data_IF_336861055928
#
_entry.id   IF_336861055928
#
_cell.length_a   1.000
_cell.length_b   1.000
_cell.length_c   1.000
_cell.angle_alpha   90.00
_cell.angle_beta   90.00
_cell.angle_gamma   90.00
#
_symmetry.space_group_name_H-M   'P 1'
#
loop_
_entity.id
_entity.type
_entity.pdbx_description
1 polymer ?
#
# COMPACT_ATOMS: atom_id res chain seq x y z
N UNK A 1 12.82 -2.38 8.91
CA UNK A 1 12.28 -3.45 8.61
C UNK A 1 11.33 -3.93 7.65
N UNK A 2 10.58 -4.59 7.00
CA UNK A 2 9.54 -5.04 6.43
C UNK A 2 8.34 -5.22 6.63
N UNK A 3 7.36 -4.83 5.71
CA UNK A 3 6.16 -5.14 5.86
C UNK A 3 5.52 -5.58 4.36
N UNK A 4 5.20 -6.90 4.64
CA UNK A 4 4.84 -7.77 2.95
C UNK A 4 4.00 -9.41 3.54
N UNK A 5 3.42 -9.35 2.70
CA UNK A 5 3.00 -10.91 2.73
C UNK A 5 4.27 -12.06 2.15
N UNK A 6 4.68 -13.04 2.71
CA UNK A 6 5.59 -13.63 2.17
C UNK A 6 5.22 -14.76 1.59
N UNK A 7 6.70 -15.52 0.19
CA UNK A 7 5.85 -16.21 -0.12
C UNK A 7 5.46 -17.37 0.63
N UNK A 8 3.84 -17.85 -0.01
CA UNK A 8 3.30 -18.89 0.36
C UNK A 8 2.80 -20.19 -1.00
N UNK A 9 3.63 -21.41 -0.26
CA UNK A 9 2.78 -22.79 -1.41
C UNK A 9 3.58 -22.01 -2.94
N UNK A 10 5.04 -21.28 -3.43
CA UNK A 10 5.52 -21.22 -4.39
C UNK A 10 5.08 -19.36 -4.84
N UNK A 11 4.36 -19.11 -4.56
CA UNK A 11 2.96 -18.22 -5.33
C UNK A 11 3.36 -16.73 -4.37
N UNK A 12 3.62 -15.54 -5.01
CA UNK A 12 3.52 -14.54 -4.30
C UNK A 12 2.62 -13.17 -4.72
N UNK A 13 2.28 -12.59 -4.38
CA UNK A 13 1.50 -11.32 -4.27
C UNK A 13 1.39 -10.28 -3.33
N UNK A 14 2.22 -9.23 -3.93
CA UNK A 14 1.31 -8.16 -2.80
C UNK A 14 1.58 -6.72 -4.12
N UNK A 15 0.07 -5.87 -3.24
CA UNK A 15 0.01 -4.59 -3.90
C UNK A 15 0.74 -3.37 -3.59
N UNK A 16 1.38 -3.92 -2.72
CA UNK A 16 1.83 -2.53 -1.75
C UNK A 16 2.94 -4.05 -0.71
N UNK A 17 4.30 -3.46 -0.59
CA UNK A 17 4.95 -3.52 0.19
C UNK A 17 5.69 -1.94 0.96
N UNK A 18 5.97 -2.32 2.65
CA UNK A 18 6.56 -0.83 2.64
C UNK A 18 8.00 -1.54 3.63
N UNK A 19 8.75 -0.43 3.30
CA UNK A 19 10.26 -0.60 4.09
C UNK A 19 10.04 0.66 5.15
N UNK A 20 10.51 -0.03 6.25
CA UNK A 20 10.62 1.28 7.29
C UNK A 20 12.20 1.29 7.56
N UNK A 21 13.20 2.37 7.55
CA UNK A 21 14.48 2.61 7.20
C UNK A 21 14.60 3.33 9.15
N UNK A 22 14.93 2.68 9.91
CA UNK A 22 14.97 3.46 11.07
C UNK A 22 15.98 3.22 11.90
N UNK A 23 16.11 4.43 12.49
CA UNK A 23 17.34 4.85 13.57
C UNK A 23 17.96 3.89 14.90
N UNK A 24 18.83 3.98 15.11
CA UNK A 24 19.28 3.37 16.66
C UNK A 24 18.54 3.04 17.29
N UNK A 25 16.91 4.33 18.04
CA UNK A 25 16.35 4.05 18.87
C UNK A 25 15.03 3.94 18.28
N UNK A 26 15.15 3.17 16.98
CA UNK A 26 13.70 2.55 16.29
C UNK A 26 12.55 3.67 15.68
N UNK A 27 13.11 5.06 15.48
CA UNK A 27 12.23 5.72 14.98
C UNK A 27 12.55 5.82 13.20
N UNK A 28 11.13 6.00 12.74
CA UNK A 28 11.07 5.61 11.15
C UNK A 28 12.76 7.20 11.00
N UNK A 29 13.09 7.04 10.00
CA UNK A 29 14.30 7.75 9.21
C UNK A 29 13.10 8.38 7.74
N UNK A 30 13.22 7.05 6.74
CA UNK A 30 12.63 6.61 5.96
C UNK A 30 11.45 5.64 5.55
N UNK A 31 10.41 6.07 4.96
CA UNK A 31 9.43 4.80 4.62
C UNK A 31 9.28 4.81 3.32
N UNK A 32 9.28 4.04 2.56
CA UNK A 32 9.39 3.19 1.48
C UNK A 32 8.07 2.37 0.79
N UNK A 33 7.58 3.01 -0.12
CA UNK A 33 6.17 2.30 -0.08
C UNK A 33 6.78 1.36 -1.69
N UNK A 34 6.84 0.65 -2.12
CA UNK A 34 6.86 -0.52 -3.36
C UNK A 34 5.68 -0.79 -3.65
N UNK A 35 4.78 0.10 -4.63
CA UNK A 35 3.76 -0.44 -5.00
C UNK A 35 3.79 -1.49 -6.51
N UNK A 36 2.98 -2.44 -6.74
CA UNK A 36 3.32 -2.79 -7.99
C UNK A 36 1.70 -3.18 -8.37
N UNK A 37 1.95 -2.96 -10.06
CA UNK A 37 0.11 -2.66 -10.31
C UNK A 37 -0.22 -3.93 -11.11
N UNK A 38 -1.54 -4.65 -10.50
CA UNK A 38 -1.93 -5.62 -10.97
C UNK A 38 -3.11 -5.32 -12.05
N UNK A 39 -3.17 -5.84 -13.14
CA UNK A 39 -2.18 -7.33 -14.04
C UNK A 39 -1.04 -6.77 -14.51
N UNK A 40 -0.57 -5.42 -14.53
CA UNK A 40 1.12 -5.53 -15.53
C UNK A 40 1.99 -5.61 -15.11
N UNK A 41 2.14 -5.68 -14.03
CA UNK A 41 3.43 -6.21 -13.04
C UNK A 41 4.76 -5.46 -12.84
N UNK A 42 4.08 -4.00 -13.45
CA UNK A 42 5.24 -3.20 -12.74
C UNK A 42 5.14 -2.45 -11.51
N UNK A 43 6.40 -1.66 -10.96
CA UNK A 43 6.83 -1.39 -9.62
C UNK A 43 7.03 -0.24 -9.56
N UNK A 44 6.55 0.64 -8.74
CA UNK A 44 7.03 2.30 -8.49
C UNK A 44 7.11 2.16 -6.93
N UNK A 45 8.37 2.85 -6.75
CA UNK A 45 9.10 2.93 -5.28
C UNK A 45 8.97 4.27 -5.07
N UNK A 46 7.83 4.53 -3.65
CA UNK A 46 7.96 6.16 -3.10
C UNK A 46 8.67 6.13 -2.03
N UNK A 47 9.47 7.40 -1.92
CA UNK A 47 10.12 7.58 -0.65
C UNK A 47 9.68 8.84 0.21
N UNK A 48 9.27 8.37 1.40
CA UNK A 48 8.94 9.31 2.34
C UNK A 48 9.93 9.93 3.34
N UNK A 49 10.29 11.06 3.57
CA UNK A 49 11.24 11.27 4.48
C UNK A 49 10.63 11.75 6.21
N UNK A 50 10.99 11.32 6.91
CA UNK A 50 10.28 11.09 8.28
C UNK A 50 10.74 12.05 8.68
N UNK A 51 12.61 12.61 8.76
CA UNK A 51 12.82 13.31 9.53
C UNK A 51 12.77 14.94 9.80
N UNK A 52 11.72 15.15 8.44
CA UNK A 52 11.18 16.60 8.74
C UNK A 52 9.54 16.79 8.85
N UNK A 53 8.71 15.97 9.06
CA UNK A 53 7.40 15.37 8.65
C UNK A 53 7.18 14.67 10.06
N UNK A 54 7.58 14.90 11.12
CA UNK A 54 6.92 14.37 12.50
C UNK A 54 5.61 15.40 13.09
N UNK A 55 4.74 14.53 13.73
CA UNK A 55 3.68 14.90 14.28
C UNK A 55 3.08 13.92 15.33
N UNK A 56 2.56 14.83 16.70
CA UNK A 56 2.08 13.53 17.73
C UNK A 56 0.47 13.93 17.48
N UNK A 57 -0.08 12.89 18.15
CA UNK A 57 -1.48 13.06 17.69
C UNK A 57 -2.20 12.24 18.61
N UNK A 58 -2.44 12.15 19.44
CA UNK A 58 -2.58 11.52 20.88
C UNK A 58 -1.36 10.88 21.20
N UNK A 59 -1.42 8.96 20.99
CA UNK A 59 -0.53 8.35 21.56
C UNK A 59 0.24 8.05 20.67
N UNK A 60 0.01 8.44 19.24
CA UNK A 60 0.38 7.78 18.04
C UNK A 60 1.46 9.53 17.66
N UNK A 61 2.61 9.00 17.00
CA UNK A 61 3.77 9.50 16.29
C UNK A 61 3.06 9.49 14.73
N UNK A 62 3.17 10.50 14.05
CA UNK A 62 2.20 10.34 12.89
C UNK A 62 3.41 11.15 11.94
N UNK A 63 3.31 10.64 10.56
CA UNK A 63 3.82 11.08 9.50
C UNK A 63 3.04 11.60 7.84
N UNK A 64 3.18 12.80 8.62
CA UNK A 64 2.27 13.34 6.64
C UNK A 64 2.71 13.38 5.76
N UNK A 65 2.15 12.57 4.36
CA UNK A 65 2.93 12.88 2.75
C UNK A 65 1.87 13.27 1.72
N UNK A 66 2.32 14.37 1.15
CA UNK A 66 1.61 14.90 -0.04
C UNK A 66 2.28 14.87 -1.31
N UNK A 67 1.58 13.87 -2.10
CA UNK A 67 2.93 14.28 -3.51
C UNK A 67 1.44 13.63 -4.91
N UNK A 68 2.01 14.28 -5.63
CA UNK A 68 1.37 13.44 -6.82
C UNK A 68 1.51 11.98 -7.11
N UNK A 69 0.58 11.65 -7.49
CA UNK A 69 0.52 9.90 -8.09
C UNK A 69 1.26 10.27 -9.61
N UNK A 70 2.19 9.44 -9.14
CA UNK A 70 3.24 9.20 -10.58
C UNK A 70 2.93 7.78 -11.43
N UNK A 71 2.31 6.96 -11.07
CA UNK A 71 2.08 5.06 -11.24
C UNK A 71 0.32 4.90 -11.13
N UNK A 72 0.05 4.04 -12.46
CA UNK A 72 -1.54 3.90 -12.66
C UNK A 72 -1.49 2.50 -12.23
N UNK A 73 -1.81 2.30 -11.04
CA UNK A 73 -2.43 1.19 -10.16
C UNK A 73 -3.43 0.20 -10.17
N UNK A 74 -4.55 1.41 -10.33
CA UNK A 74 -6.04 0.68 -10.89
C UNK A 74 -6.50 1.10 -12.37
N UNK A 75 -6.96 0.19 -13.07
CA UNK A 75 -8.23 0.84 -14.69
C UNK A 75 -9.28 1.67 -13.70
N UNK A 76 -9.77 1.37 -12.83
CA UNK A 76 -10.51 2.45 -12.31
C UNK A 76 -10.42 3.75 -11.87
N UNK A 77 -9.17 4.22 -11.47
CA UNK A 77 -8.88 5.33 -11.08
C UNK A 77 -7.96 6.23 -12.28
N UNK A 78 -7.97 7.60 -12.42
CA UNK A 78 -7.29 8.35 -13.68
C UNK A 78 -5.78 8.79 -12.64
N UNK A 79 -4.74 8.79 -13.47
CA UNK A 79 -3.49 9.45 -13.32
C UNK A 79 -3.40 10.49 -12.84
N UNK A 80 -4.18 11.91 -12.97
CA UNK A 80 -4.33 13.12 -12.42
C UNK A 80 -4.71 13.18 -11.33
N UNK A 81 -3.82 12.58 -10.24
CA UNK A 81 -4.76 12.68 -8.72
C UNK A 81 -3.60 12.67 -7.81
N UNK A 82 -3.72 13.41 -6.56
CA UNK A 82 -3.22 13.50 -5.56
C UNK A 82 -2.99 13.13 -4.55
N UNK A 83 -1.94 11.89 -4.14
CA UNK A 83 -1.86 11.18 -3.13
C UNK A 83 -1.48 12.08 -1.34
N UNK A 84 -2.29 11.30 -0.43
CA UNK A 84 -1.80 11.70 0.54
C UNK A 84 -2.03 10.71 1.94
N UNK A 85 -0.68 10.82 1.98
CA UNK A 85 -0.59 8.98 3.01
C UNK A 85 -0.25 9.63 4.38
N UNK A 86 -0.64 9.20 5.33
CA UNK A 86 -0.68 9.21 6.57
C UNK A 86 0.34 7.97 7.25
N UNK A 87 0.99 7.56 8.18
CA UNK A 87 1.87 6.44 8.89
C UNK A 87 1.84 7.10 9.68
N UNK A 88 0.96 6.17 10.82
CA UNK A 88 0.78 6.57 12.31
C UNK A 88 1.13 5.38 12.97
N UNK A 89 2.20 5.65 13.80
CA UNK A 89 2.75 3.98 14.71
C UNK A 89 2.67 4.46 16.48
N UNK A 90 2.63 3.43 16.49
CA UNK A 90 1.62 3.62 18.53
C UNK A 90 2.27 2.39 18.56
N UNK A 91 2.78 2.10 20.34
CA UNK A 91 2.81 0.74 20.79
C UNK A 91 2.46 -0.27 20.86
N UNK A 92 0.50 0.31 20.61
CA UNK A 92 -0.20 -0.89 20.45
C UNK A 92 -0.69 -1.18 19.00
N UNK A 93 -1.05 -0.22 18.04
CA UNK A 93 -1.52 -0.08 17.00
C UNK A 93 -1.00 0.67 16.14
N UNK A 94 -0.78 -0.46 15.04
CA UNK A 94 0.02 1.10 13.53
C UNK A 94 -0.77 1.13 12.92
N UNK A 95 -1.18 2.33 12.17
CA UNK A 95 -2.01 2.52 10.63
C UNK A 95 -1.47 3.15 9.82
N UNK A 96 -1.72 2.61 8.93
CA UNK A 96 -1.38 3.47 7.47
C UNK A 96 -2.64 3.66 6.73
N UNK A 97 -2.32 5.13 6.22
CA UNK A 97 -4.04 5.52 5.54
C UNK A 97 -3.60 6.80 4.60
N UNK A 98 -4.53 5.43 3.32
CA UNK A 98 -3.93 6.48 1.49
C UNK A 98 -5.17 6.80 1.45
N UNK A 99 -5.32 8.16 0.97
CA UNK A 99 -6.18 8.82 0.20
C UNK A 99 -5.68 9.42 -1.36
N UNK A 100 -6.62 9.34 -2.26
CA UNK A 100 -6.20 9.97 -2.89
C UNK A 100 -7.47 11.15 -3.53
N UNK A 101 -6.98 12.25 -3.91
CA UNK A 101 -7.76 13.82 -4.61
C UNK A 101 -7.50 13.49 -5.86
N UNK A 102 -8.63 14.31 -5.83
CA UNK A 102 -9.14 14.71 -7.26
C UNK A 102 -9.57 16.63 -7.34
N UNK A 103 -9.06 17.10 -7.75
CA UNK A 103 -9.21 18.53 -7.49
C UNK A 103 -10.05 19.53 -6.02
N UNK A 104 -9.04 18.41 -4.83
CA UNK A 104 -8.99 18.76 -3.74
C UNK A 104 -9.99 17.89 -2.80
N UNK A 105 -11.40 16.92 -3.52
CA UNK A 105 -12.00 16.29 -3.24
C UNK A 105 -11.47 14.68 -2.93
N UNK A 106 -11.64 14.26 -2.03
CA UNK A 106 -11.25 12.93 -1.94
C UNK A 106 -12.40 12.14 -2.69
N UNK A 107 -11.40 11.36 -3.50
CA UNK A 107 -11.93 10.05 -4.46
C UNK A 107 -11.92 8.86 -3.81
N UNK A 108 -11.10 8.51 -3.07
CA UNK A 108 -10.44 7.10 -3.05
C UNK A 108 -10.10 7.41 -1.21
N UNK A 109 -10.19 6.19 -0.51
CA UNK A 109 -9.03 6.24 0.61
C UNK A 109 -9.37 4.49 0.92
N UNK A 110 -8.12 4.53 1.58
CA UNK A 110 -7.61 3.07 1.85
C UNK A 110 -6.66 2.99 3.18
N UNK A 111 -7.35 2.12 4.53
CA UNK A 111 -6.74 1.98 5.66
C UNK A 111 -6.46 0.70 6.05
N UNK A 112 -4.75 0.48 5.89
CA UNK A 112 -4.71 -0.66 6.66
C UNK A 112 -4.53 -0.17 8.31
N UNK A 113 -4.92 -1.37 9.72
CA UNK A 113 -4.55 -1.12 10.90
C UNK A 113 -3.88 -2.97 11.04
N UNK A 114 -3.13 -2.63 11.73
CA UNK A 114 -2.16 -3.75 12.60
C UNK A 114 -1.30 -3.65 13.91
N UNK A 115 -0.88 -4.74 14.09
CA UNK A 115 -0.25 -4.87 15.39
C UNK A 115 1.14 -5.87 14.98
N UNK A 116 2.29 -5.59 15.67
CA UNK A 116 3.12 -6.43 15.44
C UNK A 116 3.57 -6.94 16.90
N UNK A 117 2.98 -8.32 16.47
CA UNK A 117 3.39 -9.31 17.73
C UNK A 117 4.92 -9.88 17.57
N UNK A 118 5.43 -10.05 18.59
CA UNK A 118 7.05 -10.73 17.81
C UNK A 118 6.54 -11.94 18.41
N UNK A 119 7.40 -13.41 17.50
CA UNK A 119 7.43 -13.68 17.31
C UNK A 119 8.69 -14.56 18.32
N UNK A 120 7.94 -15.02 19.56
CA UNK A 120 9.23 -15.68 20.08
C UNK A 120 9.26 -16.76 20.43
N UNK A 121 8.75 -17.74 19.63
CA UNK A 121 8.98 -19.48 19.83
C UNK A 121 8.55 -20.21 18.58
N UNK A 122 9.44 -20.66 18.19
CA UNK A 122 9.25 -21.30 16.56
C UNK A 122 8.24 -21.84 16.51
N UNK A 123 7.26 -22.24 17.78
CA UNK A 123 5.80 -22.99 17.11
C UNK A 123 4.84 -21.75 16.77
N UNK A 124 4.97 -20.68 17.02
CA UNK A 124 4.69 -19.29 16.40
C UNK A 124 4.79 -19.29 14.68
N UNK A 125 5.62 -19.45 14.64
CA UNK A 125 6.19 -19.23 13.43
C UNK A 125 5.23 -20.10 11.91
N UNK A 126 5.37 -21.22 12.81
CA UNK A 126 4.61 -22.99 12.01
C UNK A 126 3.24 -22.40 12.03
N UNK A 127 2.47 -21.71 13.06
CA UNK A 127 1.19 -21.54 12.96
C UNK A 127 0.84 -20.84 12.33
N UNK A 128 1.91 -19.50 12.31
CA UNK A 128 1.83 -18.19 11.41
C UNK A 128 1.78 -18.71 10.07
N UNK A 129 2.59 -19.71 9.67
CA UNK A 129 2.89 -20.46 7.78
C UNK A 129 1.53 -21.15 7.61
N UNK A 130 0.72 -22.09 8.23
CA UNK A 130 -0.04 -21.96 8.35
C UNK A 130 -1.57 -22.03 8.01
N UNK A 131 -1.93 -20.92 8.62
CA UNK A 131 -2.90 -20.18 8.80
C UNK A 131 -2.77 -18.82 8.05
N UNK A 132 -1.70 -18.54 7.41
CA UNK A 132 -1.72 -17.57 6.45
C UNK A 132 -1.16 -18.46 4.89
N UNK A 133 -1.44 -19.19 4.87
CA UNK A 133 -0.62 -19.99 3.97
C UNK A 133 -1.39 -20.14 2.64
N UNK A 134 -2.93 -19.24 2.21
CA UNK A 134 -3.49 -18.90 1.04
C UNK A 134 -3.40 -17.01 1.21
N UNK A 135 -2.62 -16.63 2.04
CA UNK A 135 -3.28 -14.87 2.19
C UNK A 135 -2.67 -14.63 1.19
N UNK A 136 -1.73 -14.88 0.07
CA UNK A 136 -1.28 -14.37 -0.88
C UNK A 136 -2.56 -14.46 -2.43
N UNK A 137 -2.98 -15.67 -2.48
CA UNK A 137 -4.04 -16.29 -3.06
C UNK A 137 -5.64 -15.43 -2.65
N UNK A 138 -5.99 -15.06 -1.14
CA UNK A 138 -7.00 -14.41 -0.64
C UNK A 138 -6.94 -13.21 -0.89
N UNK A 139 -5.82 -12.21 -1.15
CA UNK A 139 -5.38 -11.35 -1.91
C UNK A 139 -5.91 -10.49 -3.02
N UNK A 140 -5.10 -11.36 -3.55
CA UNK A 140 -5.27 -11.64 -5.08
C UNK A 140 -6.81 -11.78 -5.58
N UNK A 141 -7.59 -12.56 -5.03
CA UNK A 141 -9.12 -13.34 -5.62
C UNK A 141 -9.66 -11.99 -5.11
N UNK A 142 -9.52 -11.54 -3.55
CA UNK A 142 -10.27 -10.26 -3.35
C UNK A 142 -10.38 -9.16 -3.85
N UNK A 143 -8.70 -8.95 -4.85
CA UNK A 143 -8.94 -7.63 -5.57
C UNK A 143 -9.59 -7.94 -7.34
N UNK A 144 -9.28 -9.20 -7.12
CA UNK A 144 -10.33 -9.00 -8.67
C UNK A 144 -11.66 -9.12 -8.69
N UNK A 145 -12.01 -9.37 -7.08
CA UNK A 145 -14.16 -9.96 -7.02
C UNK A 145 -13.86 -8.09 -6.89
N UNK A 146 -13.36 -7.04 -5.99
CA UNK A 146 -13.54 -5.53 -6.12
C UNK A 146 -13.53 -5.07 -7.61
N UNK A 147 -12.80 -5.78 -8.24
CA UNK A 147 -12.47 -5.06 -9.76
C UNK A 147 -14.04 -4.84 -10.42
N UNK A 148 -14.11 -6.36 -10.43
CA UNK A 148 -15.98 -7.42 -10.73
C UNK A 148 -16.85 -6.53 -10.50
N UNK A 149 -16.97 -6.36 -9.46
CA UNK A 149 -18.24 -5.38 -8.60
C UNK A 149 -17.83 -3.73 -8.94
N UNK A 150 -16.88 -3.20 -9.45
CA UNK A 150 -16.68 -2.13 -10.04
C UNK A 150 -17.39 -1.98 -11.40
N UNK A 151 -16.94 -3.15 -12.08
CA UNK A 151 -16.64 -3.32 -13.57
C UNK A 151 -18.53 -3.39 -13.59
N UNK A 152 -19.01 -3.99 -12.49
CA UNK A 152 -20.75 -4.17 -12.70
C UNK A 152 -21.40 -3.09 -12.38
N UNK A 153 -21.01 -2.01 -11.00
CA UNK A 153 -21.45 -0.48 -10.87
C UNK A 153 -21.19 0.59 -12.02
N UNK A 154 -20.72 0.25 -13.52
CA UNK A 154 -20.18 0.60 -14.55
C UNK A 154 -19.38 1.85 -14.44
N UNK A 155 -18.45 1.31 -13.11
CA UNK A 155 -17.70 2.67 -12.79
C UNK A 155 -16.92 2.56 -14.18
N UNK A 156 -15.80 4.13 -14.54
CA UNK A 156 -15.28 4.56 -16.06
C UNK A 156 -13.91 3.70 -15.85
N UNK A 157 -13.59 3.32 -16.86
CA UNK A 157 -12.28 2.19 -17.03
C UNK A 157 -11.03 3.05 -17.61
N UNK A 158 -10.13 3.13 -17.43
CA UNK A 158 -9.01 4.41 -18.19
C UNK A 158 -8.07 3.55 -18.23
N UNK A 159 -7.37 3.28 -19.50
CA UNK A 159 -6.46 2.76 -20.44
C UNK A 159 -5.32 3.03 -19.61
N UNK A 160 -4.37 1.91 -19.54
CA UNK A 160 -3.07 1.95 -19.25
C UNK A 160 -2.41 2.91 -20.26
N UNK A 161 -1.41 3.77 -19.21
CA UNK A 161 -0.93 5.14 -20.36
C UNK A 161 -0.11 4.90 -21.42
N UNK A 162 0.88 3.35 -20.78
CA UNK A 162 1.47 3.02 -22.56
C UNK A 162 0.97 2.17 -23.34
N UNK A 163 -0.27 1.95 -23.44
CA UNK A 163 -1.24 1.53 -24.63
C UNK A 163 -1.69 2.52 -25.08
N UNK A 164 -1.54 4.12 -24.57
CA UNK A 164 -2.27 5.09 -25.42
C UNK A 164 -1.32 5.48 -26.80
N UNK A 165 -1.95 5.03 -27.98
CA UNK A 165 -1.13 4.90 -28.85
C UNK A 165 -0.82 6.62 -29.13
N UNK A 166 -0.19 7.81 -29.34
CA UNK A 166 0.11 8.90 -29.76
C UNK A 166 -0.31 8.84 -31.29
N UNK A 167 -1.67 9.38 -31.88
CA UNK A 167 -1.65 8.97 -33.50
C UNK A 167 -0.73 10.53 -33.61
N UNK A 168 0.35 10.18 -34.10
CA UNK A 168 0.84 11.66 -34.67
C UNK A 168 0.32 11.89 -35.24
N UNK A 169 -0.62 12.69 -35.70
CA UNK A 169 -0.73 13.81 -36.66
C UNK A 169 0.38 15.06 -36.52
#
# INVERSE_FOLDING_TARGET
RVLALPRCLGFRFNSVVFYFVLNKAGKPLFILSEITNTPWNEREVYTHDCIKQQGQVGDYQSFDFNFEKSFHVSPFMPMQLTYRWRFSFSDQQNVIHMQLFEEQKQVFDATMRFELVPITFPSQQYRYALINSLAPFKMLFSIYLEAFKLWRKKVPFYRHPKKIKVDKT
#
